data_IF_689096736517
#
_entry.id   IF_689096736517
#
_cell.length_a   1.000
_cell.length_b   1.000
_cell.length_c   1.000
_cell.angle_alpha   90.00
_cell.angle_beta   90.00
_cell.angle_gamma   90.00
#
_symmetry.space_group_name_H-M   'P 1'
#
loop_
_entity.id
_entity.type
_entity.pdbx_description
1 polymer ?
#
# COMPACT_ATOMS: atom_id res chain seq x y z
N UNK A 1 19.75 10.46 6.51
CA UNK A 1 20.33 10.63 5.21
C UNK A 1 20.08 9.43 4.28
N UNK A 2 19.25 9.55 2.88
CA UNK A 2 18.51 9.06 2.26
C UNK A 2 20.47 7.77 1.53
N UNK A 3 20.29 6.50 1.80
CA UNK A 3 21.52 5.39 1.38
C UNK A 3 21.69 6.00 -0.06
N UNK A 4 22.98 5.88 -0.76
CA UNK A 4 22.92 6.13 -2.17
C UNK A 4 22.35 4.68 -2.86
N UNK A 5 21.54 4.79 -3.84
CA UNK A 5 21.48 3.87 -4.71
C UNK A 5 22.58 3.76 -5.73
N UNK A 6 22.26 2.16 -6.16
CA UNK A 6 23.44 1.33 -7.07
C UNK A 6 22.84 1.08 -8.54
N UNK A 7 23.15 1.83 -9.36
CA UNK A 7 23.07 0.80 -10.69
C UNK A 7 21.86 1.60 -11.28
N UNK A 8 20.56 0.63 -11.27
CA UNK A 8 19.71 0.99 -11.37
C UNK A 8 18.37 1.06 -10.32
N UNK A 9 19.48 1.19 -9.29
CA UNK A 9 18.56 1.39 -7.99
C UNK A 9 18.89 3.02 -7.62
N UNK A 10 17.71 3.99 -7.08
CA UNK A 10 17.99 5.08 -7.35
C UNK A 10 16.93 5.60 -5.61
N UNK A 11 17.97 6.24 -4.73
CA UNK A 11 17.20 6.79 -3.52
C UNK A 11 16.16 7.51 -3.73
N UNK A 12 14.79 7.28 -3.30
CA UNK A 12 13.41 8.12 -3.48
C UNK A 12 12.89 8.96 -2.46
N UNK A 13 11.83 8.99 -2.38
CA UNK A 13 11.23 10.18 -1.19
C UNK A 13 9.42 9.71 -1.38
N UNK A 14 8.97 9.47 -0.32
CA UNK A 14 7.37 9.41 -0.87
C UNK A 14 6.83 11.02 -0.49
N UNK A 15 5.87 11.62 -1.44
CA UNK A 15 5.43 12.91 -1.67
C UNK A 15 4.36 12.64 -0.43
N UNK A 16 4.66 14.08 0.48
CA UNK A 16 3.61 14.64 1.34
C UNK A 16 2.88 15.29 0.80
N UNK A 17 1.29 14.49 1.77
CA UNK A 17 0.18 15.16 1.90
C UNK A 17 -1.31 13.79 2.06
N UNK A 18 -2.32 14.36 2.09
CA UNK A 18 -3.27 13.17 1.90
C UNK A 18 -3.01 12.18 0.97
N UNK A 19 -3.53 10.85 2.04
CA UNK A 19 -3.43 9.75 1.31
C UNK A 19 -5.05 9.10 2.00
N UNK A 20 -5.24 8.28 1.21
CA UNK A 20 -6.13 7.29 1.40
C UNK A 20 -5.48 5.75 2.18
N UNK A 21 -5.53 5.35 3.18
CA UNK A 21 -5.34 4.03 3.64
C UNK A 21 -6.20 3.06 3.55
N UNK A 22 -5.83 1.81 3.39
CA UNK A 22 -6.48 0.40 3.84
C UNK A 22 -5.66 -0.30 4.76
N UNK A 23 -5.71 -1.28 5.70
CA UNK A 23 -5.33 -2.80 6.11
C UNK A 23 -5.53 -3.93 5.40
N UNK A 24 -5.24 -4.45 4.90
CA UNK A 24 -5.63 -5.69 4.54
C UNK A 24 -4.85 -6.99 5.25
N UNK A 25 -5.60 -7.68 6.26
CA UNK A 25 -5.65 -8.86 7.17
C UNK A 25 -6.01 -9.74 6.39
N UNK A 26 -4.81 -10.87 6.45
CA UNK A 26 -5.25 -11.96 5.52
C UNK A 26 -4.43 -12.26 4.27
N UNK A 27 -4.80 -14.01 4.11
CA UNK A 27 -3.90 -14.25 2.45
C UNK A 27 -3.88 -13.44 0.83
N UNK A 28 -2.97 -13.05 0.40
CA UNK A 28 -2.43 -11.76 -0.68
C UNK A 28 -3.65 -12.29 -1.84
N UNK A 29 -4.37 -13.45 -1.59
CA UNK A 29 -5.40 -13.94 -2.52
C UNK A 29 -6.61 -12.80 -2.59
N UNK A 30 -6.70 -12.48 -1.50
CA UNK A 30 -7.98 -11.81 -1.49
C UNK A 30 -7.36 -9.75 -0.94
N UNK A 31 -6.24 -9.62 -1.45
CA UNK A 31 -5.65 -8.56 -1.90
C UNK A 31 -6.43 -7.62 -2.73
N UNK A 32 -7.02 -8.08 -3.83
CA UNK A 32 -7.84 -7.58 -5.01
C UNK A 32 -9.27 -7.06 -4.49
N UNK A 33 -9.53 -7.75 -3.76
CA UNK A 33 -11.01 -7.63 -3.12
C UNK A 33 -11.05 -5.92 -2.56
N UNK A 34 -9.47 -6.28 -1.45
CA UNK A 34 -9.57 -4.68 -0.55
C UNK A 34 -9.10 -3.59 -1.42
N UNK A 35 -8.37 -3.59 -2.92
CA UNK A 35 -8.22 -2.97 -3.82
C UNK A 35 -9.47 -2.64 -4.40
N UNK A 36 -10.50 -3.06 -4.48
CA UNK A 36 -11.83 -2.86 -5.24
C UNK A 36 -12.39 -1.78 -3.97
N UNK A 37 -12.56 -2.34 -2.81
CA UNK A 37 -13.17 -1.77 -1.85
C UNK A 37 -12.69 -0.13 -1.47
N UNK A 38 -11.39 -0.42 -1.47
CA UNK A 38 -10.87 1.30 -1.72
C UNK A 38 -10.83 1.67 -2.70
N UNK A 39 -10.90 1.25 -3.33
CA UNK A 39 -11.02 2.84 -5.26
C UNK A 39 -12.72 2.74 -4.75
N UNK A 40 -13.47 1.87 -4.47
CA UNK A 40 -15.05 2.30 -4.54
C UNK A 40 -15.27 3.31 -3.36
N UNK A 41 -14.32 3.29 -2.36
CA UNK A 41 -14.83 4.11 -1.39
C UNK A 41 -13.99 5.07 -1.52
N UNK A 42 -12.94 5.91 -2.71
CA UNK A 42 -12.83 6.71 -3.42
C UNK A 42 -13.31 7.62 -4.32
N UNK A 43 -13.90 6.69 -5.03
CA UNK A 43 -15.15 7.63 -5.86
C UNK A 43 -16.14 8.08 -5.57
N UNK A 44 -16.33 7.20 -4.52
CA UNK A 44 -17.81 7.81 -3.43
C UNK A 44 -17.39 8.62 -2.84
N UNK A 45 -16.13 9.66 -2.31
CA UNK A 45 -15.94 10.37 -1.35
C UNK A 45 -15.09 11.98 -2.88
N UNK A 46 -15.55 11.14 -3.98
CA UNK A 46 -15.16 11.93 -4.73
C UNK A 46 -13.41 12.18 -4.80
N UNK A 47 -12.74 12.01 -4.46
CA UNK A 47 -11.46 12.16 -4.33
C UNK A 47 -10.20 11.33 -5.67
N UNK A 48 -9.67 12.18 -6.12
CA UNK A 48 -8.76 11.68 -7.13
C UNK A 48 -7.31 11.23 -6.88
N UNK A 49 -7.29 10.59 -7.96
CA UNK A 49 -5.53 9.85 -7.09
C UNK A 49 -4.24 10.42 -7.43
N UNK A 50 -3.72 11.26 -6.77
CA UNK A 50 -2.48 12.25 -6.48
C UNK A 50 -1.00 11.50 -6.77
N UNK A 51 -1.01 10.26 -7.77
CA UNK A 51 0.22 9.81 -8.26
C UNK A 51 0.19 7.87 -8.30
N UNK A 52 0.86 7.40 -8.12
CA UNK A 52 1.24 6.17 -7.64
C UNK A 52 0.86 5.66 -6.54
N UNK A 53 0.16 4.72 -6.44
CA UNK A 53 -0.32 4.39 -4.63
C UNK A 53 0.79 3.05 -4.36
N UNK A 54 1.51 2.75 -3.06
CA UNK A 54 2.13 1.53 -2.89
C UNK A 54 1.49 0.81 -1.88
N UNK A 55 2.30 -0.65 -1.68
CA UNK A 55 1.62 -0.93 -0.57
C UNK A 55 3.02 -1.08 0.55
N UNK A 56 2.46 -1.84 1.50
CA UNK A 56 3.62 -2.48 2.73
C UNK A 56 3.26 -3.49 3.19
N UNK A 57 4.21 -4.81 3.12
CA UNK A 57 3.95 -6.09 3.45
C UNK A 57 4.33 -5.76 4.94
N UNK A 58 3.97 -5.67 6.06
CA UNK A 58 4.22 -5.59 7.04
C UNK A 58 4.35 -6.91 8.10
N UNK A 59 4.01 -7.85 8.11
CA UNK A 59 4.12 -9.54 8.50
C UNK A 59 4.36 -10.16 7.13
N UNK A 60 6.28 -10.03 7.81
CA UNK A 60 6.79 -11.30 7.18
C UNK A 60 6.28 -12.82 6.93
N UNK A 61 5.72 -13.46 5.77
CA UNK A 61 5.56 -14.42 5.62
C UNK A 61 6.31 -15.76 6.10
N UNK A 62 7.68 -15.97 6.10
CA UNK A 62 8.91 -16.13 6.58
C UNK A 62 8.65 -16.62 7.72
N UNK A 63 8.46 -15.82 8.52
CA UNK A 63 8.12 -15.61 10.36
C UNK A 63 6.68 -16.23 10.77
N UNK A 64 6.20 -15.81 10.17
CA UNK A 64 4.69 -16.53 10.07
C UNK A 64 3.72 -17.24 9.20
N UNK A 65 3.59 -18.16 9.34
CA UNK A 65 2.84 -19.41 8.45
C UNK A 65 1.33 -19.01 8.64
N UNK A 66 0.76 -18.52 9.46
CA UNK A 66 -0.52 -18.20 9.34
C UNK A 66 -0.85 -17.22 8.80
N UNK A 67 -1.72 -17.19 7.24
CA UNK A 67 -2.16 -16.30 6.74
C UNK A 67 -3.25 -15.71 7.51
N UNK A 68 -3.98 -15.63 7.98
CA UNK A 68 -4.90 -14.96 8.52
C UNK A 68 -4.41 -13.64 9.12
N UNK A 69 -3.23 -13.96 9.95
CA UNK A 69 -2.59 -13.35 10.34
C UNK A 69 -1.85 -11.79 9.71
N UNK A 70 -1.53 -12.33 8.33
CA UNK A 70 -0.55 -11.46 7.34
C UNK A 70 -1.08 -10.17 7.39
N UNK A 71 -0.70 -9.53 7.58
CA UNK A 71 -1.11 -7.58 7.31
C UNK A 71 -0.09 -6.98 6.38
N UNK A 72 -1.05 -6.23 5.70
CA UNK A 72 -0.68 -5.70 4.30
C UNK A 72 -1.43 -4.33 4.18
N UNK A 73 -0.65 -2.97 4.09
CA UNK A 73 -0.87 -1.51 4.17
C UNK A 73 -0.58 -1.41 2.90
N UNK A 74 -1.92 -0.88 2.05
CA UNK A 74 -2.28 -0.10 1.34
C UNK A 74 -2.03 1.25 1.26
N UNK A 75 -1.46 2.15 0.73
CA UNK A 75 -1.36 3.71 0.69
C UNK A 75 -1.88 4.23 -0.92
N UNK A 76 -2.82 4.89 -1.00
CA UNK A 76 -2.70 6.14 -2.34
C UNK A 76 -3.31 7.38 -2.18
N UNK A 77 -1.95 8.35 -2.71
CA UNK A 77 -2.11 9.54 -2.57
C UNK A 77 -3.56 10.04 -3.19
N UNK A 78 -4.04 10.96 -2.55
CA UNK A 78 -5.26 11.60 -3.14
C UNK A 78 -5.26 13.13 -3.21
N UNK A 79 -5.87 14.07 -3.58
CA UNK A 79 -6.88 15.14 -3.30
C UNK A 79 -8.00 15.61 -4.16
#
# INVERSE_FOLDING_TARGET
PALPGAGRVHAGELPAGTAATVTHVGPYDDLPQTWAALTEWLQSQGLEARGAPWESYVTDPGAEPDQSKWRTDIFFPVR
#
